data_IF_816802536010
#
_entry.id   IF_816802536010
#
_cell.length_a   1.000
_cell.length_b   1.000
_cell.length_c   1.000
_cell.angle_alpha   90.00
_cell.angle_beta   90.00
_cell.angle_gamma   90.00
#
_symmetry.space_group_name_H-M   'P 1'
#
loop_
_entity.id
_entity.type
_entity.pdbx_description
1 polymer ?
#
# COMPACT_ATOMS: atom_id res chain seq x y z
N UNK A 1 -9.22 -10.63 15.61
CA UNK A 1 -8.87 -9.43 14.52
C UNK A 1 -9.38 -10.88 13.36
N UNK A 2 -9.55 -10.45 12.24
CA UNK A 2 -9.74 -11.60 11.44
C UNK A 2 -8.26 -11.60 10.65
N UNK A 3 -7.16 -12.72 10.31
CA UNK A 3 -6.17 -12.22 9.60
C UNK A 3 -6.21 -13.56 8.42
N UNK A 4 -5.73 -13.22 7.78
CA UNK A 4 -5.41 -14.03 6.61
C UNK A 4 -3.70 -14.28 5.92
N UNK A 5 -3.51 -15.53 6.46
CA UNK A 5 -2.05 -16.08 6.25
C UNK A 5 -1.98 -17.28 5.09
N UNK A 6 -1.40 -17.27 3.53
CA UNK A 6 -1.26 -17.59 3.15
C UNK A 6 0.62 -18.23 2.42
N UNK A 7 0.54 -19.61 2.04
CA UNK A 7 1.93 -20.14 1.86
C UNK A 7 2.04 -20.44 0.66
N UNK A 8 0.81 -20.40 0.16
CA UNK A 8 0.77 -20.77 -1.47
C UNK A 8 1.13 -19.68 -2.28
N UNK A 9 1.19 -19.94 -3.70
CA UNK A 9 0.96 -19.34 -4.70
C UNK A 9 -0.25 -19.07 -5.17
N UNK A 10 -0.90 -17.74 -5.28
CA UNK A 10 -2.11 -17.69 -6.08
C UNK A 10 -2.00 -18.20 -7.76
N UNK A 11 -2.46 -19.04 -8.53
CA UNK A 11 -2.70 -19.41 -9.90
C UNK A 11 -2.79 -17.99 -10.93
N UNK A 12 -1.97 -17.61 -11.79
CA UNK A 12 -2.12 -16.63 -13.20
C UNK A 12 -3.50 -16.66 -13.11
N UNK A 13 -4.33 -17.60 -13.38
CA UNK A 13 -5.73 -17.60 -14.04
C UNK A 13 -6.56 -17.67 -13.09
N UNK A 14 -6.33 -16.91 -11.88
CA UNK A 14 -7.52 -17.15 -10.59
C UNK A 14 -7.83 -16.07 -11.09
N UNK A 15 -9.58 -15.58 -10.69
CA UNK A 15 -9.97 -14.71 -10.99
C UNK A 15 -11.72 -14.39 -10.03
N UNK A 16 -11.11 -15.75 -9.01
CA UNK A 16 -12.31 -15.37 -8.07
C UNK A 16 -11.70 -14.55 -6.57
N UNK A 17 -11.42 -13.18 -6.97
CA UNK A 17 -10.52 -12.74 -6.02
C UNK A 17 -11.50 -12.04 -5.16
N UNK A 18 -12.58 -12.08 -5.01
CA UNK A 18 -13.61 -12.00 -4.29
C UNK A 18 -14.06 -12.34 -2.87
N UNK A 19 -13.39 -13.96 -3.01
CA UNK A 19 -14.01 -14.71 -1.89
C UNK A 19 -12.64 -14.10 -0.39
N UNK A 20 -11.76 -13.32 -1.22
CA UNK A 20 -11.00 -12.71 -0.12
C UNK A 20 -11.18 -11.78 0.35
N UNK A 21 -11.23 -11.93 2.10
CA UNK A 21 -11.73 -10.85 2.79
C UNK A 21 -11.21 -11.05 4.44
N UNK A 22 -10.72 -10.29 4.94
CA UNK A 22 -9.76 -10.29 6.01
C UNK A 22 -9.75 -9.13 6.12
N UNK A 23 -9.21 -8.43 7.40
CA UNK A 23 -8.75 -7.23 8.14
C UNK A 23 -7.21 -6.70 7.53
N UNK A 24 -6.52 -7.97 7.88
CA UNK A 24 -5.30 -7.78 7.60
C UNK A 24 -4.78 -9.16 6.86
N UNK A 25 -4.40 -9.01 5.85
CA UNK A 25 -3.29 -10.05 4.78
C UNK A 25 -2.08 -10.63 5.15
N UNK A 26 -1.44 -11.30 5.26
CA UNK A 26 0.11 -11.32 4.93
C UNK A 26 0.06 -12.80 4.31
N UNK A 27 0.45 -11.95 2.96
CA UNK A 27 0.99 -13.47 1.61
C UNK A 27 2.25 -13.88 1.07
N UNK A 28 2.75 -15.00 1.40
CA UNK A 28 3.83 -15.61 0.60
C UNK A 28 3.83 -14.27 -0.81
N UNK A 29 2.99 -14.50 -1.57
CA UNK A 29 2.82 -14.07 -2.95
C UNK A 29 1.75 -12.98 -2.81
N UNK A 30 1.84 -11.61 -3.87
CA UNK A 30 0.74 -11.07 -4.00
C UNK A 30 0.09 -11.51 -5.19
N UNK A 31 -1.44 -11.20 -5.46
CA UNK A 31 -2.40 -11.56 -6.52
C UNK A 31 -1.17 -11.15 -7.63
N UNK A 32 -1.20 -12.10 -8.71
CA UNK A 32 -0.81 -11.89 -10.03
C UNK A 32 -0.90 -10.54 -10.65
N UNK A 33 -2.25 -10.15 -10.47
CA UNK A 33 -3.15 -8.91 -11.33
C UNK A 33 -3.35 -7.99 -10.46
N UNK A 34 -3.62 -6.85 -11.31
CA UNK A 34 -4.26 -5.43 -10.32
C UNK A 34 -5.37 -5.81 -10.15
N UNK A 35 -6.51 -6.64 -10.71
CA UNK A 35 -7.74 -6.68 -10.50
C UNK A 35 -7.86 -7.46 -8.86
N UNK A 36 -6.86 -8.60 -8.71
CA UNK A 36 -6.25 -8.82 -7.44
C UNK A 36 -6.08 -7.70 -5.95
N UNK A 37 -5.39 -6.90 -6.70
CA UNK A 37 -5.28 -5.56 -5.29
C UNK A 37 -6.63 -4.73 -5.55
N UNK A 38 -7.57 -4.73 -6.58
CA UNK A 38 -8.73 -3.99 -6.49
C UNK A 38 -10.37 -4.93 -5.96
N UNK A 39 -10.04 -5.85 -5.98
CA UNK A 39 -11.48 -6.80 -5.76
C UNK A 39 -11.46 -7.36 -4.55
N UNK A 40 -9.70 -7.66 -4.03
CA UNK A 40 -9.92 -8.45 -2.28
C UNK A 40 -10.36 -6.99 -1.68
N UNK A 41 -10.96 -8.23 -0.68
CA UNK A 41 -11.55 -7.12 0.37
C UNK A 41 -10.71 -7.06 1.83
N UNK A 42 -9.55 -6.11 2.28
CA UNK A 42 -8.93 -6.07 3.03
C UNK A 42 -8.57 -4.39 3.25
N UNK A 43 -8.35 -4.34 4.52
CA UNK A 43 -7.61 -3.07 5.11
C UNK A 43 -6.25 -2.69 5.08
N UNK A 44 -5.16 -4.04 5.02
CA UNK A 44 -4.11 -4.29 5.17
C UNK A 44 -3.82 -5.10 4.41
N UNK A 45 -2.82 -5.34 3.21
CA UNK A 45 -1.99 -6.03 2.48
C UNK A 45 -0.79 -6.22 2.54
N UNK A 46 0.26 -7.38 3.18
CA UNK A 46 1.74 -7.59 3.46
C UNK A 46 1.82 -8.59 2.59
N UNK A 47 2.76 -8.18 1.58
CA UNK A 47 2.95 -9.73 0.09
C UNK A 47 4.52 -9.65 0.21
N UNK A 48 5.38 -10.44 0.40
CA UNK A 48 7.31 -10.55 0.56
C UNK A 48 7.24 -10.58 -1.17
N UNK A 49 6.61 -11.05 -1.83
CA UNK A 49 6.88 -11.93 -3.13
C UNK A 49 5.80 -11.36 -4.28
N UNK A 50 6.56 -10.45 -4.94
CA UNK A 50 5.25 -9.74 -6.17
C UNK A 50 5.71 -10.34 -7.83
N UNK A 51 4.67 -10.92 -8.35
CA UNK A 51 4.57 -10.59 -10.15
C UNK A 51 4.56 -9.51 -11.10
N UNK A 52 4.00 -8.68 -9.80
CA UNK A 52 3.79 -7.13 -10.23
C UNK A 52 5.07 -6.48 -10.91
N UNK A 53 5.01 -5.75 -11.80
CA UNK A 53 6.11 -4.37 -12.17
C UNK A 53 5.85 -3.34 -11.69
N UNK A 54 6.51 -1.76 -11.98
CA UNK A 54 6.16 -0.81 -12.13
C UNK A 54 4.87 -0.16 -12.81
N UNK A 55 4.64 -0.88 -14.05
CA UNK A 55 3.98 -0.52 -15.34
C UNK A 55 2.09 -1.20 -14.25
N UNK A 56 2.31 -1.93 -13.82
CA UNK A 56 1.04 -2.81 -13.07
C UNK A 56 0.71 -1.83 -12.39
N UNK A 57 1.57 -1.22 -11.34
CA UNK A 57 1.43 -0.76 -10.43
C UNK A 57 0.92 0.67 -10.32
N UNK A 58 1.66 1.38 -11.25
CA UNK A 58 0.60 2.63 -11.71
C UNK A 58 -0.29 2.25 -12.71
N UNK A 59 -1.07 1.56 -13.10
CA UNK A 59 -2.32 1.07 -13.57
C UNK A 59 -3.35 0.76 -12.57
N UNK A 60 -3.16 0.24 -11.58
CA UNK A 60 -3.38 0.32 -10.36
C UNK A 60 -3.62 1.44 -9.43
N UNK A 61 -2.86 2.34 -9.38
CA UNK A 61 -3.01 3.82 -9.17
C UNK A 61 -3.95 4.62 -9.59
N UNK A 62 -3.90 4.24 -11.11
CA UNK A 62 -4.69 5.14 -12.12
C UNK A 62 -6.11 4.60 -12.07
N UNK A 63 -6.44 3.48 -11.68
CA UNK A 63 -7.57 2.47 -11.70
C UNK A 63 -8.18 3.19 -10.16
N UNK A 64 -7.09 3.03 -8.99
CA UNK A 64 -7.63 3.63 -7.72
C UNK A 64 -8.27 5.03 -7.61
N UNK A 65 -7.37 5.99 -8.36
CA UNK A 65 -7.74 7.43 -8.19
C UNK A 65 -9.11 7.63 -8.87
N UNK A 66 -9.55 6.71 -9.97
CA UNK A 66 -10.77 6.61 -10.58
C UNK A 66 -12.13 5.79 -9.99
N UNK A 67 -11.49 5.16 -8.92
CA UNK A 67 -12.61 4.58 -7.96
C UNK A 67 -13.29 5.22 -7.12
N UNK A 68 -14.27 4.89 -6.27
CA UNK A 68 -14.73 5.44 -4.86
C UNK A 68 -14.74 3.71 -4.01
N UNK A 69 -14.94 4.48 -2.61
CA UNK A 69 -15.04 3.48 -1.67
C UNK A 69 -16.20 2.68 -2.23
N UNK A 70 -16.14 1.35 -2.13
CA UNK A 70 -17.38 0.37 -2.45
C UNK A 70 -18.17 0.41 -0.99
N UNK A 71 -19.75 0.69 -0.78
CA UNK A 71 -20.00 0.65 -0.20
C UNK A 71 -20.26 -0.67 0.64
N UNK A 72 -20.31 -1.90 -0.40
CA UNK A 72 -20.07 -3.20 -0.22
C UNK A 72 -18.73 -3.35 1.06
N UNK A 73 -17.96 -2.82 0.73
CA UNK A 73 -16.58 -3.23 1.00
C UNK A 73 -16.62 -3.22 2.36
N UNK A 74 -16.80 -4.64 3.74
CA UNK A 74 -16.41 -4.29 5.05
C UNK A 74 -14.92 -3.47 5.28
N UNK A 75 -14.01 -3.89 4.88
CA UNK A 75 -12.48 -2.96 4.92
C UNK A 75 -12.17 -1.89 3.97
N UNK A 76 -11.71 -0.88 3.83
CA UNK A 76 -11.76 0.12 3.25
C UNK A 76 -10.12 -0.06 2.91
N UNK A 77 -9.47 0.04 2.33
CA UNK A 77 -7.69 0.03 1.87
C UNK A 77 -7.43 0.96 2.61
N UNK A 78 -6.70 0.88 3.50
CA UNK A 78 -5.59 1.67 4.63
C UNK A 78 -4.13 1.09 4.29
N UNK A 79 -3.48 0.03 3.60
CA UNK A 79 -2.19 0.20 3.53
C UNK A 79 -1.62 -1.42 2.58
N UNK A 80 -1.32 -1.01 1.20
CA UNK A 80 -0.50 -1.82 0.84
C UNK A 80 1.34 -1.93 0.74
N UNK A 81 1.82 -3.25 1.29
CA UNK A 81 3.55 -3.54 1.19
C UNK A 81 3.32 -4.46 0.50
N UNK A 82 4.10 -4.45 -1.04
CA UNK A 82 4.84 -5.15 -1.73
C UNK A 82 6.52 -4.79 -1.58
N UNK A 83 7.12 -6.58 -2.15
CA UNK A 83 8.03 -6.25 -1.78
C UNK A 83 8.34 -7.41 -3.60
N UNK A 84 9.74 -7.27 -4.13
CA UNK A 84 10.47 -7.93 -5.47
C UNK A 84 9.14 -7.42 -6.45
N UNK A 85 9.22 -5.99 -6.38
CA UNK A 85 8.57 -5.04 -7.93
C UNK A 85 9.71 -5.18 -8.44
N UNK A 86 9.57 -5.46 -9.98
CA UNK A 86 10.56 -5.33 -11.30
C UNK A 86 10.24 -4.12 -11.66
N UNK A 87 11.18 -3.27 -11.67
CA UNK A 87 11.20 -1.97 -12.35
C UNK A 87 11.26 -2.00 -13.92
N UNK A 88 10.05 -1.82 -14.66
CA UNK A 88 10.19 -1.84 -16.13
C UNK A 88 9.77 -0.33 -16.28
N UNK A 89 9.14 0.53 -15.82
CA UNK A 89 8.62 1.66 -15.95
C UNK A 89 8.72 2.80 -15.15
N UNK A 90 8.28 4.43 -15.36
CA UNK A 90 8.28 5.12 -14.47
C UNK A 90 7.04 5.15 -13.64
N UNK A 91 7.04 4.20 -12.21
CA UNK A 91 5.72 4.36 -11.84
C UNK A 91 4.64 5.43 -11.68
N UNK A 92 4.99 6.95 -11.74
CA UNK A 92 4.22 7.97 -11.25
C UNK A 92 3.79 8.62 -12.98
N UNK A 93 4.01 7.74 -13.90
CA UNK A 93 3.93 8.44 -15.46
C UNK A 93 2.45 8.56 -15.17
N UNK A 94 2.44 10.31 -16.04
CA UNK A 94 0.86 10.07 -16.02
C UNK A 94 -0.45 10.59 -15.21
N UNK A 95 0.85 10.21 -13.86
CA UNK A 95 -0.22 10.53 -12.62
C UNK A 95 0.11 11.97 -11.96
N UNK A 96 -1.28 12.28 -11.16
CA UNK A 96 -1.54 13.95 -10.73
C UNK A 96 -0.41 13.71 -9.39
N UNK A 97 0.89 13.57 -9.49
CA UNK A 97 1.56 13.28 -8.05
C UNK A 97 1.50 14.75 -7.14
N UNK A 98 1.60 14.64 -5.91
CA UNK A 98 1.63 16.03 -5.16
C UNK A 98 2.92 15.86 -4.02
N UNK A 99 3.43 16.72 -4.07
CA UNK A 99 4.75 16.59 -3.22
C UNK A 99 4.10 16.70 -1.89
N UNK A 100 4.71 15.88 -1.08
CA UNK A 100 4.37 16.30 0.37
C UNK A 100 4.17 17.46 0.84
N UNK A 101 2.88 17.68 1.44
CA UNK A 101 2.77 19.52 2.15
C UNK A 101 2.14 19.41 3.65
N UNK A 102 3.00 19.93 4.31
CA UNK A 102 2.25 19.77 5.81
C UNK A 102 1.17 20.19 6.65
N UNK A 103 1.14 21.11 5.59
CA UNK A 103 -0.78 21.86 6.00
C UNK A 103 -1.58 20.70 5.42
N UNK A 104 -1.58 19.65 4.44
CA UNK A 104 -2.27 18.80 4.12
C UNK A 104 -2.08 17.54 4.74
N UNK A 105 -1.41 17.31 5.25
CA UNK A 105 -0.54 15.97 5.95
C UNK A 105 0.38 15.48 7.16
N UNK A 106 -0.04 14.94 8.26
CA UNK A 106 1.33 14.77 9.10
C UNK A 106 2.44 14.06 8.19
N UNK A 107 3.41 14.49 8.59
CA UNK A 107 5.41 13.52 8.32
C UNK A 107 4.81 12.37 8.34
N UNK A 108 4.14 11.57 9.46
CA UNK A 108 4.16 10.22 9.48
C UNK A 108 3.28 9.01 9.52
N UNK A 109 3.09 8.26 8.53
CA UNK A 109 2.00 7.49 8.50
C UNK A 109 1.60 6.43 10.03
N UNK A 110 0.78 6.19 9.94
CA UNK A 110 1.05 5.43 11.82
C UNK A 110 0.68 4.05 11.51
N UNK A 111 1.50 3.03 11.91
CA UNK A 111 1.00 1.17 11.52
C UNK A 111 1.17 1.22 12.81
N UNK A 112 -0.39 0.56 12.94
CA UNK A 112 -0.74 0.45 14.39
C UNK A 112 -1.00 -1.73 14.05
N UNK A 113 0.00 -2.57 14.52
CA UNK A 113 -0.50 -3.84 14.88
C UNK A 113 -0.64 -4.22 16.42
N UNK A 114 -0.91 -5.27 16.70
CA UNK A 114 -1.14 -6.14 17.58
C UNK A 114 -0.22 -6.17 19.00
N UNK A 115 1.21 -6.17 17.62
CA UNK A 115 2.43 -6.34 17.85
C UNK A 115 3.74 -5.24 18.02
N UNK A 116 3.51 -4.57 17.21
CA UNK A 116 3.95 -3.20 16.97
C UNK A 116 3.58 -1.76 16.42
N UNK A 117 3.51 -1.09 17.06
CA UNK A 117 3.04 0.40 16.48
C UNK A 117 4.52 1.01 16.02
N UNK A 118 4.73 2.20 14.60
CA UNK A 118 5.41 2.66 14.26
C UNK A 118 4.92 3.70 13.27
N UNK A 119 5.49 4.91 13.77
CA UNK A 119 5.52 5.68 12.42
C UNK A 119 6.47 5.70 11.38
N UNK A 120 5.80 5.81 10.19
CA UNK A 120 6.75 5.92 8.96
C UNK A 120 6.47 7.23 8.20
N UNK A 121 7.64 7.55 7.99
CA UNK A 121 8.26 9.10 7.59
C UNK A 121 7.78 8.87 6.03
N UNK A 122 6.78 9.56 5.70
CA UNK A 122 6.40 9.93 4.49
C UNK A 122 6.24 11.11 3.17
N UNK A 123 7.49 12.01 4.46
CA UNK A 123 8.00 13.41 4.15
C UNK A 123 8.28 13.17 2.83
N UNK A 124 9.33 12.58 2.37
CA UNK A 124 9.88 12.58 1.27
C UNK A 124 8.75 12.01 -0.01
N UNK A 125 7.80 11.16 0.14
CA UNK A 125 7.00 10.57 -0.97
C UNK A 125 6.01 11.43 -1.37
N UNK A 126 5.38 10.86 -2.31
CA UNK A 126 3.74 11.86 -3.29
C UNK A 126 2.96 11.39 -3.16
N UNK A 127 2.17 12.30 -2.81
CA UNK A 127 0.69 11.91 -2.75
C UNK A 127 -0.38 11.64 -3.83
N UNK A 128 -1.59 11.19 -3.74
CA UNK A 128 -2.33 11.57 -4.91
C UNK A 128 -4.15 11.89 -4.03
N UNK A 129 -4.43 12.55 -4.83
CA UNK A 129 -5.37 13.10 -4.51
C UNK A 129 -6.67 12.68 -4.78
N UNK A 130 -7.63 11.67 -4.16
CA UNK A 130 -8.73 11.10 -5.09
C UNK A 130 -9.98 12.49 -5.01
N UNK A 131 -10.74 12.28 -6.10
CA UNK A 131 -12.16 12.63 -6.26
C UNK A 131 -13.01 13.10 -5.07
N UNK A 132 -13.20 11.87 -4.20
CA UNK A 132 -13.90 12.33 -2.90
C UNK A 132 -13.12 12.38 -1.50
N UNK A 133 -11.81 13.34 -2.16
CA UNK A 133 -11.25 13.63 -0.76
C UNK A 133 -10.59 12.52 -0.40
N UNK A 134 -10.37 11.79 -0.41
CA UNK A 134 -9.39 10.51 0.28
C UNK A 134 -7.63 10.63 -0.20
N UNK A 135 -7.04 10.81 0.54
CA UNK A 135 -5.54 10.96 0.51
C UNK A 135 -4.87 10.03 0.24
N UNK A 136 -3.92 9.54 -0.52
CA UNK A 136 -2.98 8.20 -0.28
C UNK A 136 -1.33 8.79 -0.78
N UNK A 137 -0.33 8.05 0.15
CA UNK A 137 1.15 8.32 -0.37
C UNK A 137 1.49 7.03 -0.43
N UNK A 138 1.94 7.38 -2.22
CA UNK A 138 2.64 6.04 -3.04
C UNK A 138 4.49 6.47 -2.47
N UNK A 139 5.34 5.53 -1.77
CA UNK A 139 6.44 5.03 -1.63
C UNK A 139 6.93 4.21 -2.77
N UNK A 140 8.08 4.46 -3.36
CA UNK A 140 8.58 3.76 -4.07
C UNK A 140 10.36 3.54 -3.59
N UNK A 141 10.71 2.57 -3.10
CA UNK A 141 11.74 2.16 -2.65
C UNK A 141 12.88 1.10 -3.31
N UNK A 142 13.73 1.95 -4.24
CA UNK A 142 15.02 1.14 -4.63
C UNK A 142 16.10 0.93 -3.96
N UNK A 143 16.10 -0.72 -3.34
CA UNK A 143 16.70 -0.99 -2.78
C UNK A 143 18.00 -1.67 -3.11
N UNK A 144 19.29 -1.00 -3.10
CA UNK A 144 20.79 -1.41 -3.95
C UNK A 144 20.62 -2.97 -3.07
N UNK A 145 20.98 -4.29 -3.92
CA UNK A 145 21.22 -5.41 -3.68
C UNK A 145 20.37 -6.13 -2.96
N UNK A 146 19.23 -5.38 -2.77
CA UNK A 146 17.66 -6.16 -2.43
C UNK A 146 16.95 -5.83 -3.40
N UNK A 147 15.35 -6.23 -3.01
CA UNK A 147 14.21 -6.15 -4.17
C UNK A 147 13.56 -4.79 -3.50
N UNK A 148 13.40 -4.52 -4.69
CA UNK A 148 12.64 -2.82 -5.01
C UNK A 148 11.15 -3.29 -3.99
N UNK A 149 10.58 -2.30 -3.30
CA UNK A 149 9.57 -1.77 -2.50
C UNK A 149 8.70 -0.82 -2.57
N UNK A 150 7.42 -1.75 -2.89
CA UNK A 150 6.22 -0.45 -2.80
C UNK A 150 5.42 -0.65 -1.34
N UNK A 151 5.18 0.46 -1.44
CA UNK A 151 4.09 1.19 -0.55
C UNK A 151 2.86 1.80 -0.72
N UNK A 152 1.79 1.79 -0.66
CA UNK A 152 0.53 2.89 -0.73
C UNK A 152 -0.26 2.80 1.08
N UNK A 153 -0.65 4.14 1.22
CA UNK A 153 -0.81 4.54 2.23
C UNK A 153 -1.82 5.05 1.90
N UNK A 154 -3.51 4.82 2.66
CA UNK A 154 -4.37 5.57 2.90
C UNK A 154 -4.79 6.47 3.57
N UNK A 155 -4.75 7.39 3.64
CA UNK A 155 -4.78 8.95 5.21
C UNK A 155 -6.44 8.86 5.39
N UNK A 156 -6.62 8.14 6.15
CA UNK A 156 -8.16 8.25 7.16
C UNK A 156 -8.05 9.15 8.05
N UNK A 157 -6.98 9.45 9.04
CA UNK A 157 -6.59 10.45 9.41
C UNK A 157 -5.46 11.00 9.06
N UNK A 158 -5.48 12.22 8.19
CA UNK A 158 -4.18 13.20 7.90
C UNK A 158 -3.20 13.43 8.67
N UNK A 159 -4.04 13.94 10.14
CA UNK A 159 -2.71 14.21 11.27
C UNK A 159 -2.67 13.43 12.65
N UNK A 160 -1.89 12.20 12.85
CA UNK A 160 -1.82 11.68 13.99
C UNK A 160 -0.57 12.62 15.20
N UNK A 161 -0.96 12.39 16.52
CA UNK A 161 -0.33 12.61 17.29
C UNK A 161 0.46 11.24 17.72
N UNK A 162 1.30 11.17 17.34
CA UNK A 162 2.94 9.90 17.44
C UNK A 162 3.53 10.31 19.00
N UNK A 163 3.60 9.37 19.68
CA UNK A 163 4.33 9.18 20.81
C UNK A 163 5.81 9.05 20.22
N UNK A 164 6.67 9.99 20.91
CA UNK A 164 8.39 9.56 20.48
C UNK A 164 8.57 8.37 20.87
N UNK A 165 8.01 7.41 21.38
CA UNK A 165 8.71 6.06 21.54
C UNK A 165 8.25 5.34 20.24
N UNK A 166 7.39 5.67 19.62
CA UNK A 166 6.44 4.45 18.77
C UNK A 166 7.20 5.68 16.86
N UNK A 167 8.39 6.25 16.99
CA UNK A 167 8.83 6.46 16.10
C UNK A 167 10.26 5.56 15.61
N UNK A 168 9.68 5.07 13.98
CA UNK A 168 10.83 4.36 13.76
C UNK A 168 11.80 5.01 12.58
N UNK A 169 12.96 4.98 12.52
CA UNK A 169 13.90 5.57 11.61
C UNK A 169 14.58 4.42 10.88
N UNK A 170 14.27 4.31 9.38
CA UNK A 170 14.15 3.35 8.56
C UNK A 170 15.88 3.46 7.75
N UNK A 171 16.34 4.85 8.60
CA UNK A 171 17.71 4.97 8.22
C UNK A 171 19.16 3.90 9.18
N UNK A 172 18.27 3.50 9.98
CA UNK A 172 19.39 2.33 10.82
C UNK A 172 19.15 0.95 10.83
N UNK A 173 19.01 0.15 9.44
CA UNK A 173 19.13 -0.78 9.30
C UNK A 173 20.45 -1.00 8.26
N UNK A 174 21.71 -1.68 8.51
CA UNK A 174 22.57 -2.31 7.83
C UNK A 174 22.22 -3.65 6.82
#
# INVERSE_FOLDING_TARGET
MQHLLTRAEIPDEYDNYGIWNAKEMWLRYAPPTIEGLLNMNYERLICRRSKLKTSDLNLFLKKWLQSTEKEDNKYNINEIRLSQIENDSNIFEDLPVIPWNPRQRGQFFFHRNPFQNFGIDCSRDFDLLRDDGVLATVSYVRIPHLYDQFYFYVWRERFHVIPNDEMFNPAIIF
#
